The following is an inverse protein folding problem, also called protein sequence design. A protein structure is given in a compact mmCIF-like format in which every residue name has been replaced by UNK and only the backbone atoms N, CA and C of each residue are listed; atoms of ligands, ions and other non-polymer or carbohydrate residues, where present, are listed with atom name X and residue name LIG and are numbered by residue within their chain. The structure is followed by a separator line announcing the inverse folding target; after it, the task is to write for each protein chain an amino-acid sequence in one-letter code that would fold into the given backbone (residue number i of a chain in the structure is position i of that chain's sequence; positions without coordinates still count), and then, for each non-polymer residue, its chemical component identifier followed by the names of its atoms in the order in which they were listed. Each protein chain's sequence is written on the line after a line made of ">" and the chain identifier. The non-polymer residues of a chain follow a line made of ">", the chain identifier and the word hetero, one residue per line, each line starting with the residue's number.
data_IF_533473545903
#
_entry.id   IF_533473545903
#
_cell.length_a   1.000
_cell.length_b   1.000
_cell.length_c   1.000
_cell.angle_alpha   90.00
_cell.angle_beta   90.00
_cell.angle_gamma   90.00
#
_symmetry.space_group_name_H-M   'P 1'
#
loop_
_entity.id
_entity.type
_entity.pdbx_description
1 polymer ?
#
# COMPACT_ATOMS: atom_id res chain seq x y z
N UNK A 1 -13.79 43.53 -34.14
CA UNK A 1 -13.19 42.73 -33.31
C UNK A 1 -13.58 41.85 -32.36
N UNK A 2 -13.17 40.80 -32.61
CA UNK A 2 -14.14 39.45 -31.08
C UNK A 2 -13.31 38.96 -30.29
N UNK A 3 -13.06 39.58 -29.15
CA UNK A 3 -12.58 39.29 -28.11
C UNK A 3 -13.44 38.38 -27.29
N UNK A 4 -13.67 37.14 -27.25
CA UNK A 4 -13.97 36.60 -25.94
C UNK A 4 -13.51 34.96 -25.80
N UNK A 5 -12.22 35.22 -25.18
CA UNK A 5 -11.76 33.75 -24.84
C UNK A 5 -12.04 33.55 -23.43
N UNK A 6 -13.34 32.64 -23.32
CA UNK A 6 -13.47 32.22 -22.66
C UNK A 6 -13.24 30.53 -22.83
N UNK A 7 -11.93 30.25 -21.97
CA UNK A 7 -11.34 29.19 -21.32
C UNK A 7 -12.72 27.55 -20.97
N UNK A 8 -12.56 26.39 -22.01
CA UNK A 8 -13.38 25.68 -21.31
C UNK A 8 -12.56 25.06 -19.81
N UNK A 9 -13.44 25.04 -18.99
CA UNK A 9 -12.97 24.05 -17.78
C UNK A 9 -12.28 23.13 -17.88
N UNK A 10 -11.03 23.25 -17.69
CA UNK A 10 -9.89 21.53 -17.31
C UNK A 10 -10.28 21.70 -15.72
N UNK A 11 -11.83 21.26 -15.84
CA UNK A 11 -11.31 20.43 -14.55
C UNK A 11 -10.73 19.31 -14.66
N UNK A 12 -9.24 19.32 -14.23
CA UNK A 12 -8.28 18.02 -14.04
C UNK A 12 -8.92 17.47 -12.42
N UNK A 13 -9.08 16.33 -12.42
CA UNK A 13 -9.76 15.79 -10.73
C UNK A 13 -8.21 15.57 -10.79
N UNK A 14 -7.64 16.37 -10.14
CA UNK A 14 -6.53 16.02 -9.27
C UNK A 14 -7.08 15.75 -8.09
N UNK A 15 -7.50 14.64 -7.99
CA UNK A 15 -7.56 13.70 -6.96
C UNK A 15 -6.49 14.10 -5.99
N UNK A 16 -6.91 14.66 -4.84
CA UNK A 16 -6.40 14.62 -3.62
C UNK A 16 -5.77 13.47 -3.58
N UNK A 17 -4.96 12.88 -3.85
CA UNK A 17 -4.19 11.48 -3.60
C UNK A 17 -3.51 11.71 -2.26
N UNK A 18 -3.47 12.81 -1.43
CA UNK A 18 -3.83 12.59 0.02
C UNK A 18 -4.96 12.22 0.71
N UNK A 19 -6.22 11.92 0.06
CA UNK A 19 -7.26 11.02 0.56
C UNK A 19 -7.23 9.86 1.03
N UNK A 20 -6.97 9.07 -0.19
CA UNK A 20 -6.44 7.70 -0.10
C UNK A 20 -5.60 7.36 0.95
N UNK A 21 -6.10 7.28 2.36
CA UNK A 21 -5.92 6.75 3.37
C UNK A 21 -5.90 5.19 3.57
N UNK A 22 -6.25 4.15 2.29
CA UNK A 22 -6.29 3.09 2.11
C UNK A 22 -4.85 2.65 3.02
N UNK A 23 -4.09 3.19 3.20
CA UNK A 23 -2.96 2.50 4.00
C UNK A 23 -2.98 2.65 5.05
N UNK A 24 -3.35 3.64 6.27
CA UNK A 24 -4.12 3.40 8.02
C UNK A 24 -5.43 2.41 8.32
N UNK A 25 -6.08 1.61 7.41
CA UNK A 25 -6.96 0.57 7.57
C UNK A 25 -6.08 -0.44 8.35
N UNK A 26 -6.78 -1.37 9.41
CA UNK A 26 -6.15 -2.30 9.97
C UNK A 26 -5.50 -3.81 8.56
N UNK A 27 -5.02 -4.37 8.87
CA UNK A 27 -4.18 -5.21 8.07
C UNK A 27 -5.16 -5.94 7.66
N UNK A 28 -5.61 -6.33 6.34
CA UNK A 28 -6.47 -7.65 5.50
C UNK A 28 -6.17 -8.98 6.12
N UNK A 29 -7.52 -10.01 6.64
CA UNK A 29 -7.04 -11.05 6.69
C UNK A 29 -6.27 -11.82 5.99
N UNK A 30 -5.83 -11.79 4.48
CA UNK A 30 -5.23 -12.50 3.66
C UNK A 30 -3.48 -11.71 3.93
N UNK A 31 -3.34 -10.67 4.34
CA UNK A 31 -2.45 -10.02 4.90
C UNK A 31 -1.51 -10.34 6.01
N UNK A 32 -2.84 -10.85 7.19
CA UNK A 32 -2.15 -11.14 8.32
C UNK A 32 -1.66 -13.03 8.14
N UNK A 33 -2.78 -13.39 7.63
CA UNK A 33 -2.80 -14.93 7.61
C UNK A 33 -0.75 -15.31 6.46
N UNK A 34 -0.59 -14.11 5.58
CA UNK A 34 0.62 -14.71 4.81
C UNK A 34 1.70 -14.01 5.25
N UNK A 35 1.57 -13.00 6.41
CA UNK A 35 2.59 -12.31 7.27
C UNK A 35 2.78 -14.12 8.27
N UNK A 36 2.14 -14.03 8.81
CA UNK A 36 2.32 -15.15 9.75
C UNK A 36 3.40 -16.36 9.27
N UNK A 37 3.11 -16.95 7.86
CA UNK A 37 3.68 -17.65 7.13
C UNK A 37 4.87 -17.23 7.06
N UNK A 38 5.62 -16.12 7.00
CA UNK A 38 6.19 -15.09 6.54
C UNK A 38 7.57 -15.18 7.50
N UNK A 39 6.64 -14.87 8.82
CA UNK A 39 7.12 -14.67 10.47
C UNK A 39 7.90 -16.31 10.98
N UNK A 40 7.13 -16.87 10.94
CA UNK A 40 7.38 -18.01 10.83
C UNK A 40 8.62 -19.08 10.59
N UNK A 41 8.56 -18.48 8.95
CA UNK A 41 9.94 -19.05 8.19
C UNK A 41 11.35 -18.13 8.51
N UNK A 42 10.73 -17.01 8.98
CA UNK A 42 12.28 -15.99 9.17
C UNK A 42 12.64 -16.14 11.37
N UNK A 43 11.39 -17.11 11.45
CA UNK A 43 11.59 -16.83 12.88
C UNK A 43 11.75 -15.70 13.93
N UNK A 44 10.93 -14.84 13.00
CA UNK A 44 10.08 -13.43 13.97
C UNK A 44 8.99 -13.46 14.31
N UNK A 45 8.38 -12.67 15.26
CA UNK A 45 6.95 -12.23 15.72
C UNK A 45 6.57 -11.27 15.16
N UNK A 46 5.22 -10.88 14.89
CA UNK A 46 4.96 -9.72 13.91
C UNK A 46 3.82 -9.25 15.01
N UNK A 47 3.74 -7.71 14.57
CA UNK A 47 2.32 -7.14 15.54
C UNK A 47 0.83 -7.74 15.10
N UNK A 48 -0.05 -7.61 15.66
CA UNK A 48 -1.43 -8.10 15.23
C UNK A 48 -2.19 -6.45 14.88
N UNK A 49 -1.79 -5.52 15.36
CA UNK A 49 -2.01 -4.41 15.00
C UNK A 49 -1.77 -3.64 13.62
N UNK A 50 -0.96 -4.43 12.95
CA UNK A 50 -0.65 -3.56 11.74
C UNK A 50 -1.58 -2.77 10.89
N UNK A 51 -1.25 -1.62 10.51
CA UNK A 51 -2.03 -1.62 9.01
C UNK A 51 -1.92 -2.25 7.97
N UNK A 52 -2.96 -1.97 6.62
CA UNK A 52 -2.59 -2.52 5.72
C UNK A 52 -1.60 -1.73 4.66
N UNK A 53 -0.85 -0.95 5.09
CA UNK A 53 0.14 -0.08 4.64
C UNK A 53 1.39 -0.96 5.10
N UNK A 54 1.83 -1.04 6.56
CA UNK A 54 2.60 -1.38 7.07
C UNK A 54 2.61 -3.16 7.13
N UNK A 55 1.41 -3.80 6.83
CA UNK A 55 0.98 -4.99 6.42
C UNK A 55 2.02 -4.90 5.61
N UNK A 56 1.82 -4.68 4.30
CA UNK A 56 2.26 -4.51 3.01
C UNK A 56 3.53 -5.04 3.02
N UNK A 57 4.28 -3.85 3.68
CA UNK A 57 5.93 -3.30 3.42
C UNK A 57 6.79 -4.21 4.29
N UNK A 58 6.30 -4.39 5.58
CA UNK A 58 6.69 -5.81 6.38
C UNK A 58 6.82 -6.74 5.15
N UNK A 59 5.52 -7.91 4.84
CA UNK A 59 5.27 -8.61 3.88
C UNK A 59 6.36 -8.90 2.53
N UNK A 60 6.79 -7.50 2.16
CA UNK A 60 7.73 -7.24 0.91
C UNK A 60 9.39 -7.43 2.04
N UNK A 61 9.81 -6.91 3.16
CA UNK A 61 10.76 -7.09 3.78
C UNK A 61 11.19 -8.62 4.44
N UNK A 62 10.11 -9.27 4.87
CA UNK A 62 9.99 -10.81 5.00
C UNK A 62 10.14 -11.76 3.31
N UNK A 63 9.25 -11.68 2.35
CA UNK A 63 9.84 -12.16 1.53
C UNK A 63 11.38 -12.27 1.06
N UNK A 64 11.89 -10.38 1.00
CA UNK A 64 12.92 -10.83 0.66
C UNK A 64 14.35 -11.42 2.00
N UNK A 65 13.65 -11.72 3.00
CA UNK A 65 14.84 -12.29 4.04
C UNK A 65 14.32 -13.26 3.95
N UNK A 66 13.21 -14.47 3.42
CA UNK A 66 13.07 -15.60 3.73
C UNK A 66 13.34 -16.30 2.14
N UNK A 67 14.19 -15.16 0.97
CA UNK A 67 13.98 -15.53 -0.63
C UNK A 67 13.30 -16.15 -1.02
N UNK A 68 11.99 -15.37 -0.82
CA UNK A 68 10.63 -15.54 -1.61
C UNK A 68 10.30 -14.76 -2.71
N UNK A 69 10.67 -13.15 -2.51
CA UNK A 69 11.20 -12.30 -3.31
C UNK A 69 11.61 -12.67 -4.79
N UNK A 70 10.70 -13.35 -5.58
CA UNK A 70 11.05 -13.50 -6.85
C UNK A 70 12.08 -13.06 -7.81
N UNK A 71 13.08 -13.60 -7.62
CA UNK A 71 14.21 -12.98 -8.22
C UNK A 71 14.54 -11.36 -9.32
N UNK A 72 14.91 -10.89 -9.45
CA UNK A 72 15.83 -10.13 -10.53
C UNK A 72 16.74 -10.90 -11.42
#
# INVERSE_FOLDING_TARGET
>A
MVDDAAQAPQENPEKDRSQWVTGDEPMTGPQRSYLNTLAQEAGEEIPDNLTKAQASSLIDELQQRTGRGGGS
#
